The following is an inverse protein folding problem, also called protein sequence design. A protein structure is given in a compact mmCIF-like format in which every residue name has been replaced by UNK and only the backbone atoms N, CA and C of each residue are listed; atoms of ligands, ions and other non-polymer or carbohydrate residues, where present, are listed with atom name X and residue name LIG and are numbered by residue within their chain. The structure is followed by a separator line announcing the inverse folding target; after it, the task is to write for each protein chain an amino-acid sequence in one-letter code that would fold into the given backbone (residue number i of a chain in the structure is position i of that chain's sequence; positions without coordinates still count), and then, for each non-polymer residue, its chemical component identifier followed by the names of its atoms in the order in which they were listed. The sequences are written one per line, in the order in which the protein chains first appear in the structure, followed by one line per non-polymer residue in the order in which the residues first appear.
data_IF_552043380508
#
_entry.id   IF_552043380508
#
_cell.length_a   1.000
_cell.length_b   1.000
_cell.length_c   1.000
_cell.angle_alpha   90.00
_cell.angle_beta   90.00
_cell.angle_gamma   90.00
#
_symmetry.space_group_name_H-M   'P 1'
#
loop_
_entity.id
_entity.type
_entity.pdbx_description
1 polymer ?
#
# COMPACT_ATOMS: atom_id res chain seq x y z
N UNK A 1 -5.76 -14.75 27.43
CA UNK A 1 -5.15 -14.82 26.63
C UNK A 1 -4.18 -14.35 26.42
N UNK A 2 -2.71 -15.07 26.07
CA UNK A 2 -1.47 -14.26 26.48
C UNK A 2 -0.81 -13.75 25.41
N UNK A 3 -0.84 -12.43 24.78
CA UNK A 3 -0.03 -12.55 23.40
C UNK A 3 1.12 -12.08 23.69
N UNK A 4 1.87 -12.91 23.22
CA UNK A 4 3.28 -12.94 22.81
C UNK A 4 3.40 -12.06 22.10
N UNK A 5 4.04 -10.75 21.93
CA UNK A 5 4.58 -10.40 20.86
C UNK A 5 6.60 -10.32 20.21
N UNK A 6 6.51 -12.26 19.75
CA UNK A 6 7.97 -11.80 19.16
C UNK A 6 8.17 -10.45 18.34
N UNK A 7 9.10 -9.78 18.56
CA UNK A 7 10.17 -8.53 18.09
C UNK A 7 11.37 -9.23 17.70
N UNK A 8 11.70 -9.88 16.89
CA UNK A 8 13.04 -9.96 16.91
C UNK A 8 14.07 -8.19 16.07
N UNK A 9 14.77 -7.50 17.04
CA UNK A 9 15.46 -6.72 16.79
C UNK A 9 15.94 -6.45 14.99
N UNK A 10 15.43 -5.30 14.82
CA UNK A 10 16.15 -5.41 13.52
C UNK A 10 16.82 -4.03 13.39
N UNK A 11 18.18 -3.93 13.34
CA UNK A 11 18.84 -3.07 12.89
C UNK A 11 18.41 -2.20 12.06
N UNK A 12 17.91 -0.62 12.55
CA UNK A 12 17.91 -0.07 10.78
C UNK A 12 18.13 1.19 11.02
N UNK A 13 18.44 2.54 10.10
CA UNK A 13 19.21 3.76 10.12
C UNK A 13 17.71 4.56 10.26
N UNK A 14 17.73 5.76 11.36
CA UNK A 14 16.68 6.60 10.49
C UNK A 14 16.09 6.92 9.60
N UNK A 15 14.95 6.59 8.81
CA UNK A 15 14.57 7.19 7.57
C UNK A 15 13.30 8.13 7.53
N UNK A 16 13.93 9.25 7.35
CA UNK A 16 11.99 10.31 7.52
C UNK A 16 10.97 9.83 7.08
N UNK A 17 9.38 10.06 7.14
CA UNK A 17 8.64 10.04 6.22
C UNK A 17 8.94 11.16 5.36
N UNK A 18 9.72 12.47 5.09
CA UNK A 18 10.06 13.20 4.08
C UNK A 18 11.18 12.64 3.37
N UNK A 19 11.95 11.69 3.32
CA UNK A 19 13.09 10.79 2.68
C UNK A 19 12.10 10.52 1.79
N UNK A 20 13.36 10.43 0.40
CA UNK A 20 12.83 10.04 -0.93
C UNK A 20 14.16 9.09 -0.94
N UNK A 21 13.39 8.12 -1.90
CA UNK A 21 14.53 6.70 -2.54
C UNK A 21 14.81 6.93 -3.74
N UNK A 22 15.96 6.80 -4.47
CA UNK A 22 15.95 6.11 -5.72
C UNK A 22 15.60 5.22 -6.88
N UNK A 23 14.98 5.34 -7.92
CA UNK A 23 14.56 4.16 -8.48
C UNK A 23 15.31 2.68 -8.14
N UNK A 24 16.61 3.04 -8.54
CA UNK A 24 17.32 1.49 -7.94
C UNK A 24 17.38 0.83 -6.53
N UNK A 25 16.94 1.62 -5.69
CA UNK A 25 16.33 0.93 -3.99
C UNK A 25 15.49 0.90 -4.15
N UNK A 26 14.26 1.88 -4.87
CA UNK A 26 12.82 1.16 -4.91
C UNK A 26 12.52 -0.28 -5.58
N UNK A 27 13.46 -0.62 -6.49
CA UNK A 27 13.63 -2.13 -6.74
C UNK A 27 13.98 -3.33 -6.04
N UNK A 28 14.11 -3.25 -4.79
CA UNK A 28 14.27 -4.08 -3.93
C UNK A 28 13.13 -3.77 -3.41
N UNK A 29 12.50 -3.00 -3.14
CA UNK A 29 10.81 -3.01 -2.44
C UNK A 29 9.95 -4.00 -3.42
N UNK A 30 9.98 -3.75 -4.60
CA UNK A 30 9.30 -4.10 -5.62
C UNK A 30 9.40 -5.48 -5.80
N UNK A 31 10.63 -5.95 -5.21
CA UNK A 31 11.34 -7.51 -5.59
C UNK A 31 10.30 -8.15 -4.23
N UNK A 32 10.52 -7.11 -3.55
CA UNK A 32 10.05 -8.24 -1.86
C UNK A 32 8.73 -7.95 -2.15
N UNK A 33 8.23 -7.18 -2.63
CA UNK A 33 6.71 -7.36 -2.62
C UNK A 33 5.93 -8.54 -3.76
N UNK A 34 6.81 -8.96 -4.87
CA UNK A 34 6.49 -9.95 -5.89
C UNK A 34 6.63 -11.15 -4.61
N UNK A 35 7.58 -11.74 -4.44
CA UNK A 35 8.20 -12.83 -3.26
C UNK A 35 6.65 -12.69 -2.29
N UNK A 36 6.59 -11.67 -1.77
CA UNK A 36 4.88 -11.61 -0.67
C UNK A 36 3.61 -12.30 -1.36
N UNK A 37 3.68 -11.46 -2.97
CA UNK A 37 2.57 -11.81 -3.87
C UNK A 37 2.03 -13.13 -4.16
N UNK A 38 3.78 -14.09 -4.18
CA UNK A 38 3.74 -15.60 -4.45
C UNK A 38 3.49 -16.19 -3.19
N UNK A 39 3.78 -15.87 -1.98
CA UNK A 39 2.68 -16.63 -0.81
C UNK A 39 1.72 -16.72 -1.22
N UNK A 40 0.94 -15.84 -1.33
CA UNK A 40 -0.57 -16.13 -1.71
C UNK A 40 -0.95 -17.40 -2.49
N UNK A 41 -0.10 -17.63 -3.33
CA UNK A 41 -0.08 -18.71 -4.36
C UNK A 41 0.31 -20.62 -3.82
N UNK A 42 0.87 -20.05 -2.58
CA UNK A 42 1.11 -21.30 -1.55
C UNK A 42 -0.02 -21.27 -0.52
N UNK A 43 -0.64 -20.40 -0.29
CA UNK A 43 -1.89 -20.75 1.28
C UNK A 43 -2.73 -21.62 0.52
N UNK A 44 -3.38 -22.83 1.51
CA UNK A 44 -4.37 -23.52 1.10
C UNK A 44 -5.87 -22.66 0.64
N UNK A 45 -6.71 -23.00 -0.17
CA UNK A 45 -8.10 -22.37 -0.57
C UNK A 45 -8.74 -22.11 0.44
N UNK A 46 -9.02 -22.64 1.78
CA UNK A 46 -9.95 -22.24 3.00
C UNK A 46 -9.36 -20.93 3.25
N UNK A 47 -8.02 -21.06 3.83
CA UNK A 47 -7.85 -19.60 4.13
C UNK A 47 -6.95 -18.56 3.38
N UNK A 48 -7.09 -19.07 1.98
CA UNK A 48 -7.55 -18.08 0.74
C UNK A 48 -9.00 -17.26 0.80
N UNK A 49 -9.57 -18.13 1.12
CA UNK A 49 -11.04 -17.24 0.88
C UNK A 49 -11.35 -16.88 2.07
N UNK A 50 -10.73 -16.85 3.46
CA UNK A 50 -10.78 -15.80 4.34
C UNK A 50 -9.85 -14.45 4.09
N UNK A 51 -9.21 -14.58 3.46
CA UNK A 51 -8.40 -13.21 3.21
C UNK A 51 -9.48 -12.81 2.12
N UNK A 52 -9.45 -13.70 1.08
CA UNK A 52 -10.52 -12.95 0.05
C UNK A 52 -11.90 -12.25 0.10
N UNK A 53 -12.58 -12.78 1.47
CA UNK A 53 -13.62 -12.19 1.84
C UNK A 53 -13.36 -10.88 2.92
N UNK A 54 -13.52 -9.51 2.22
CA UNK A 54 -13.86 -8.56 2.35
C UNK A 54 -12.96 -7.95 3.56
N UNK A 55 -12.02 -8.48 3.85
CA UNK A 55 -11.53 -8.06 5.24
C UNK A 55 -11.39 -7.20 5.70
N UNK A 56 -10.36 -6.58 4.76
CA UNK A 56 -10.45 -4.36 4.52
C UNK A 56 -11.15 -4.09 4.63
N UNK A 57 -12.58 -3.98 3.73
CA UNK A 57 -13.51 -3.34 3.57
C UNK A 57 -14.76 -3.39 4.88
N UNK A 58 -14.58 -4.80 5.32
CA UNK A 58 -15.11 -4.73 6.58
C UNK A 58 -14.24 -4.28 8.20
N UNK A 59 -12.96 -4.25 7.96
CA UNK A 59 -11.97 -3.52 8.88
C UNK A 59 -12.17 -1.88 8.69
N UNK A 60 -12.37 -1.46 7.56
CA UNK A 60 -12.42 -0.04 7.25
C UNK A 60 -14.10 0.26 7.89
N UNK A 61 -14.81 -0.39 7.51
CA UNK A 61 -16.44 -0.17 7.70
C UNK A 61 -16.68 0.60 8.88
N UNK A 62 -16.35 0.05 10.06
CA UNK A 62 -16.17 0.87 11.77
C UNK A 62 -15.53 2.19 11.29
N UNK A 63 -14.35 2.27 10.72
CA UNK A 63 -13.45 3.72 11.10
C UNK A 63 -13.89 4.77 9.90
N UNK A 64 -15.14 4.57 9.11
CA UNK A 64 -15.96 5.10 7.81
C UNK A 64 -17.30 5.46 8.38
N UNK A 65 -17.52 4.59 9.53
CA UNK A 65 -18.87 5.49 9.84
C UNK A 65 -19.02 6.81 10.42
N UNK A 66 -20.16 7.27 10.09
CA UNK A 66 -19.96 9.00 10.20
C UNK A 66 -19.53 9.08 12.11
N UNK A 67 -20.10 7.89 12.75
CA UNK A 67 -19.61 8.77 14.06
C UNK A 67 -18.44 8.66 14.25
N UNK A 68 -17.78 8.04 13.75
CA UNK A 68 -16.25 7.71 14.02
C UNK A 68 -14.97 8.57 13.22
N UNK A 69 -16.02 9.02 11.96
CA UNK A 69 -15.68 9.98 11.26
C UNK A 69 -15.45 11.46 12.11
N UNK A 70 -16.83 11.59 12.49
CA UNK A 70 -16.93 13.10 12.92
C UNK A 70 -16.15 13.04 14.54
N UNK A 71 -15.67 11.90 15.61
CA UNK A 71 -14.88 11.77 16.34
C UNK A 71 -13.48 12.32 16.02
N UNK A 72 -12.97 11.28 15.14
CA UNK A 72 -11.48 12.06 14.72
C UNK A 72 -11.25 13.37 13.89
N UNK A 73 -12.30 14.00 13.62
CA UNK A 73 -12.46 15.88 13.27
C UNK A 73 -12.43 16.55 14.42
N UNK A 74 -13.27 15.82 15.35
CA UNK A 74 -13.49 16.71 16.72
C UNK A 74 -12.32 16.63 17.48
N UNK A 75 -11.55 15.64 17.28
CA UNK A 75 -10.41 15.00 17.99
C UNK A 75 -9.72 16.05 17.23
N UNK A 76 -9.44 16.03 15.77
CA UNK A 76 -8.58 17.26 15.52
C UNK A 76 -8.81 18.89 15.43
N UNK A 77 -9.65 19.09 15.96
CA UNK A 77 -10.41 20.53 16.29
C UNK A 77 -10.04 20.72 17.94
N UNK A 78 -9.55 18.88 18.51
CA UNK A 78 -9.21 19.82 20.17
C UNK A 78 -7.93 19.79 20.57
N UNK A 79 -7.12 20.07 19.31
CA UNK A 79 -5.34 20.38 18.79
C UNK A 79 -5.97 21.82 18.68
N UNK A 80 -6.78 22.73 18.18
CA UNK A 80 -6.61 23.93 17.68
C UNK A 80 -6.79 24.83 19.00
N UNK A 81 -6.31 26.04 18.78
CA UNK A 81 -6.44 26.92 20.12
C UNK A 81 -7.04 27.63 19.47
N UNK A 82 -7.66 28.02 18.22
CA UNK A 82 -8.54 28.38 17.59
C UNK A 82 -7.66 29.01 15.98
N UNK A 83 -6.70 29.01 15.39
CA UNK A 83 -5.76 29.53 14.81
C UNK A 83 -6.17 28.91 12.99
N UNK A 84 -6.45 27.23 13.64
CA UNK A 84 -6.56 26.60 12.40
C UNK A 84 -7.81 26.38 11.71
N UNK A 85 -9.16 27.28 12.49
CA UNK A 85 -10.54 26.51 12.29
C UNK A 85 -11.14 26.83 10.68
N UNK A 86 -10.98 27.31 9.73
CA UNK A 86 -10.76 27.49 8.50
C UNK A 86 -10.46 26.16 7.94
N UNK A 87 -9.08 25.65 8.29
CA UNK A 87 -8.48 24.71 7.85
C UNK A 87 -9.18 23.38 8.10
N UNK A 88 -9.54 23.51 9.32
CA UNK A 88 -10.26 22.34 9.81
C UNK A 88 -11.32 22.52 8.84
N UNK A 89 -12.21 22.85 8.98
CA UNK A 89 -13.29 23.30 8.31
C UNK A 89 -13.38 22.57 6.25
N UNK A 90 -12.13 22.95 6.13
CA UNK A 90 -11.93 22.61 4.87
C UNK A 90 -11.47 21.02 4.73
N UNK A 91 -10.98 20.95 6.00
CA UNK A 91 -10.27 19.05 5.77
C UNK A 91 -11.11 18.32 6.21
N UNK A 92 -12.38 18.92 7.34
CA UNK A 92 -13.37 18.01 7.50
C UNK A 92 -14.55 17.89 6.06
N UNK A 93 -14.70 19.18 5.33
CA UNK A 93 -15.02 18.95 4.09
C UNK A 93 -14.74 17.69 2.80
N UNK A 94 -13.79 17.83 3.18
CA UNK A 94 -12.97 16.86 2.37
C UNK A 94 -12.58 15.36 2.47
N UNK A 95 -12.36 15.15 4.51
CA UNK A 95 -12.28 14.01 4.77
C UNK A 95 -13.59 13.00 4.60
N UNK A 96 -14.52 13.70 5.10
CA UNK A 96 -16.04 12.82 5.02
C UNK A 96 -16.63 13.18 3.73
N UNK A 97 -16.09 13.63 2.82
CA UNK A 97 -16.66 13.41 1.50
C UNK A 97 -15.62 12.06 0.27
N UNK A 98 -13.98 11.94 1.02
CA UNK A 98 -13.45 11.39 0.66
C UNK A 98 -13.41 9.80 1.02
N UNK A 99 -13.71 9.57 2.54
CA UNK A 99 -13.89 8.44 2.97
C UNK A 99 -15.41 7.69 3.48
N UNK A 100 -15.84 7.76 2.68
CA UNK A 100 -17.07 6.39 2.07
C UNK A 100 -17.01 5.60 2.27
N UNK A 101 -17.33 4.72 3.16
CA UNK A 101 -17.86 2.80 1.82
C UNK A 101 -17.93 2.60 1.18
N UNK A 102 -18.52 3.26 0.49
CA UNK A 102 -19.10 3.21 -1.04
C UNK A 102 -17.49 2.94 -2.13
N UNK A 103 -16.49 4.36 -1.98
CA UNK A 103 -15.20 4.39 -2.55
C UNK A 103 -14.83 3.76 -1.72
N UNK A 104 -13.97 3.40 -0.60
CA UNK A 104 -13.25 1.93 -0.15
C UNK A 104 -14.16 0.84 -1.24
N UNK A 105 -15.18 -0.11 -1.19
CA UNK A 105 -16.08 -0.33 -1.79
C UNK A 105 -15.30 -0.86 -3.46
N UNK A 106 -15.62 0.62 -4.06
CA UNK A 106 -15.00 0.72 -5.64
C UNK A 106 -13.85 0.34 -5.79
N UNK A 107 -12.80 0.31 -4.55
CA UNK A 107 -11.47 0.71 -5.07
C UNK A 107 -11.13 -1.38 -4.24
N UNK A 108 -11.95 -1.56 -3.69
CA UNK A 108 -12.03 -3.25 -3.50
C UNK A 108 -12.72 -3.90 -4.54
N UNK A 109 -13.01 -3.32 -5.61
CA UNK A 109 -13.82 -4.10 -6.97
C UNK A 109 -12.48 -3.79 -8.06
N UNK A 110 -11.53 -2.88 -7.63
CA UNK A 110 -11.39 -2.16 -8.82
C UNK A 110 -10.78 -3.60 -10.25
N UNK A 111 -9.97 -4.72 -9.19
CA UNK A 111 -9.51 -5.79 -10.27
C UNK A 111 -10.00 -6.32 -10.89
N UNK A 112 -11.95 -6.47 -10.57
CA UNK A 112 -12.63 -7.48 -11.02
C UNK A 112 -13.26 -6.91 -12.16
N UNK A 113 -13.24 -5.22 -12.49
CA UNK A 113 -13.30 -4.89 -13.55
C UNK A 113 -12.15 -4.65 -14.64
N UNK A 114 -10.90 -4.58 -13.92
CA UNK A 114 -9.91 -5.35 -15.32
C UNK A 114 -9.27 -6.19 -15.74
N UNK A 115 -10.08 -7.28 -15.40
CA UNK A 115 -10.40 -8.75 -15.25
C UNK A 115 -8.85 -9.30 -14.58
N UNK A 116 -8.28 -9.07 -13.91
CA UNK A 116 -6.94 -9.03 -13.47
C UNK A 116 -7.21 -9.99 -11.74
N UNK A 117 -6.18 -10.84 -11.74
CA UNK A 117 -6.17 -12.19 -10.75
C UNK A 117 -5.63 -11.06 -9.33
N UNK A 118 -6.74 -11.59 -8.57
CA UNK A 118 -5.69 -10.59 -7.29
C UNK A 118 -5.00 -11.56 -6.65
N UNK A 119 -3.72 -10.53 -6.17
CA UNK A 119 -2.53 -11.18 -5.16
C UNK A 119 -2.60 -11.21 -3.59
N UNK A 120 -2.28 -11.59 -2.86
CA UNK A 120 -1.42 -11.30 -1.80
C UNK A 120 -0.71 -9.77 -2.03
N UNK A 121 -1.31 -9.04 -1.09
CA UNK A 121 -0.94 -7.05 -0.58
C UNK A 121 -0.50 -7.38 0.39
N UNK A 122 0.21 -5.87 0.38
CA UNK A 122 0.38 -6.05 2.39
C UNK A 122 -0.60 -4.53 2.19
N UNK A 123 -1.34 -3.83 1.83
CA UNK A 123 -2.46 -3.35 1.68
C UNK A 123 -2.10 -1.46 2.21
N UNK A 124 -1.51 -1.71 3.28
CA UNK A 124 -0.81 -0.30 3.93
C UNK A 124 1.14 -0.47 3.84
N UNK A 125 1.61 -0.33 2.63
CA UNK A 125 2.85 0.08 2.03
C UNK A 125 3.45 1.12 1.25
N UNK A 126 3.89 1.80 2.81
CA UNK A 126 4.38 2.87 2.90
C UNK A 126 5.78 3.15 3.18
N UNK A 127 6.25 4.90 3.03
CA UNK A 127 7.60 5.10 3.59
C UNK A 127 8.07 4.38 5.33
N UNK A 128 7.52 4.58 6.08
CA UNK A 128 7.66 4.22 7.69
C UNK A 128 6.92 2.94 7.70
N UNK A 129 6.58 1.86 7.06
CA UNK A 129 6.64 0.54 6.97
C UNK A 129 7.81 -0.67 6.24
N UNK A 130 8.88 0.29 5.45
CA UNK A 130 10.21 0.19 5.34
C UNK A 130 11.33 0.17 6.10
N UNK A 131 11.90 -0.89 6.74
CA UNK A 131 12.97 -0.76 7.78
C UNK A 131 14.46 -0.76 6.55
N UNK A 132 15.26 0.08 6.72
CA UNK A 132 16.54 0.45 5.94
C UNK A 132 17.47 0.13 6.84
N UNK A 133 18.64 -0.05 6.32
CA UNK A 133 20.10 0.43 6.76
C UNK A 133 21.10 0.77 5.34
N UNK A 134 21.78 1.60 5.42
CA UNK A 134 22.86 2.31 4.36
C UNK A 134 24.26 1.04 4.69
N UNK A 135 24.44 0.71 3.55
CA UNK A 135 25.82 0.68 3.16
C UNK A 135 27.14 1.25 2.86
N UNK A 136 28.59 1.08 3.19
CA UNK A 136 29.82 1.21 3.43
C UNK A 136 29.79 2.72 2.42
N UNK A 137 28.44 2.57 1.20
CA UNK A 137 28.81 3.75 -0.17
C UNK A 137 27.67 4.53 0.40
N UNK A 138 26.85 4.33 0.98
CA UNK A 138 25.41 5.32 1.64
C UNK A 138 24.34 4.86 1.50
N UNK A 139 24.32 3.98 0.42
CA UNK A 139 23.29 3.42 -0.38
C UNK A 139 21.89 2.40 0.77
N UNK A 140 20.92 2.98 0.69
CA UNK A 140 20.06 2.33 1.15
C UNK A 140 19.59 0.83 0.95
N UNK A 141 20.25 0.22 1.91
CA UNK A 141 19.31 -1.72 1.81
C UNK A 141 18.31 -2.14 2.53
N UNK A 142 17.58 -2.54 2.13
CA UNK A 142 15.98 -2.93 2.69
C UNK A 142 16.53 -3.93 3.59
N UNK A 143 16.25 -4.18 4.68
CA UNK A 143 16.09 -4.78 5.62
C UNK A 143 14.62 -5.78 6.24
N UNK A 144 13.54 -5.07 6.26
CA UNK A 144 11.97 -5.70 6.35
C UNK A 144 11.28 -4.51 5.81
N UNK A 145 10.02 -5.43 5.55
CA UNK A 145 8.72 -4.49 5.20
C UNK A 145 8.13 -5.11 6.76
N UNK A 146 7.27 -4.71 7.45
CA UNK A 146 6.77 -4.34 8.83
C UNK A 146 5.42 -4.35 8.98
N UNK A 147 4.69 -4.30 9.47
CA UNK A 147 3.00 -3.90 9.77
C UNK A 147 2.04 -4.43 8.52
N UNK A 148 1.97 -5.56 8.17
CA UNK A 148 1.18 -6.68 7.87
C UNK A 148 -0.16 -6.60 7.97
N UNK A 149 -0.61 -5.50 8.97
CA UNK A 149 -2.16 -5.53 9.70
C UNK A 149 -3.51 -5.17 8.50
N UNK A 150 -3.01 -4.68 7.53
CA UNK A 150 -4.13 -4.62 6.33
C UNK A 150 -3.96 -5.77 5.29
N UNK A 151 -3.19 -6.77 5.36
CA UNK A 151 -2.90 -7.82 4.34
C UNK A 151 -3.90 -8.60 3.77
N UNK A 152 -4.07 -8.93 2.45
CA UNK A 152 -5.67 -9.05 1.73
C UNK A 152 -5.34 -9.84 0.22
N UNK A 153 -5.93 -9.97 -0.33
CA UNK A 153 -5.94 -10.42 -1.92
C UNK A 153 -6.90 -8.92 -2.70
N UNK A 154 -5.39 -8.48 -3.10
CA UNK A 154 -6.35 -7.37 -3.86
C UNK A 154 -5.13 -7.07 -5.14
N UNK A 155 -5.14 -6.06 -6.17
CA UNK A 155 -4.62 -5.68 -7.10
C UNK A 155 -3.50 -5.00 -6.44
N UNK A 156 -2.09 -5.52 -7.02
CA UNK A 156 -0.98 -5.01 -6.41
C UNK A 156 -0.55 -3.21 -6.66
N UNK A 157 -1.45 -2.72 -7.82
CA UNK A 157 -1.41 -1.36 -7.92
C UNK A 157 -1.33 -0.59 -6.57
N UNK A 158 -2.37 -1.32 -5.47
CA UNK A 158 -2.38 -0.94 -4.15
C UNK A 158 -1.29 -0.27 -3.70
N UNK A 159 -0.35 -1.19 -3.46
CA UNK A 159 0.67 -1.19 -2.76
C UNK A 159 1.83 -0.28 -4.03
N UNK A 160 1.83 -0.91 -5.03
CA UNK A 160 2.69 0.18 -5.67
C UNK A 160 2.48 1.81 -5.79
N UNK A 161 1.63 2.10 -5.46
CA UNK A 161 0.69 3.07 -6.17
C UNK A 161 1.15 3.97 -4.30
N UNK A 162 0.35 3.41 -3.37
CA UNK A 162 1.39 3.54 -1.90
C UNK A 162 2.44 4.12 -1.64
N UNK A 163 3.49 2.96 -2.31
CA UNK A 163 4.70 2.65 -2.38
C UNK A 163 5.37 4.18 -2.78
N UNK A 164 4.85 4.37 -4.21
CA UNK A 164 5.84 5.74 -5.17
C UNK A 164 5.39 6.77 -4.97
N UNK A 165 4.22 6.95 -4.47
CA UNK A 165 3.25 8.51 -3.56
C UNK A 165 4.36 8.51 -2.46
N UNK A 166 4.62 7.49 -1.44
CA UNK A 166 5.27 8.14 -0.45
C UNK A 166 6.50 7.74 0.00
N UNK A 167 7.50 7.51 -1.13
CA UNK A 167 8.89 7.54 -1.09
C UNK A 167 9.23 7.66 -2.36
N UNK A 168 8.91 8.39 -3.54
CA UNK A 168 9.46 8.93 -4.46
C UNK A 168 9.44 10.82 -4.37
N UNK A 169 9.89 11.31 -4.56
CA UNK A 169 9.96 12.88 -5.22
C UNK A 169 8.53 12.85 -6.49
N UNK A 170 8.16 13.91 -6.53
CA UNK A 170 6.89 14.05 -8.01
C UNK A 170 7.80 13.87 -8.90
N UNK A 171 8.80 14.42 -9.13
CA UNK A 171 9.67 14.59 -10.66
C UNK A 171 9.95 12.96 -10.43
N UNK A 172 10.79 11.95 -9.68
CA UNK A 172 11.12 10.78 -10.31
C UNK A 172 10.09 9.72 -10.56
N UNK A 173 9.15 9.92 -9.92
CA UNK A 173 7.73 9.31 -9.88
C UNK A 173 7.34 9.02 -11.79
N UNK A 174 7.04 10.63 -11.84
CA UNK A 174 6.71 10.87 -13.47
C UNK A 174 8.14 10.23 -14.43
N UNK A 175 8.84 10.69 -14.17
CA UNK A 175 9.70 10.06 -14.96
C UNK A 175 10.25 8.64 -15.29
N UNK A 176 10.01 8.07 -14.34
CA UNK A 176 10.20 6.18 -14.17
C UNK A 176 9.11 5.80 -13.74
N UNK A 177 7.87 6.48 -13.93
CA UNK A 177 6.63 5.40 -13.97
C UNK A 177 6.84 4.30 -14.86
N UNK A 178 6.96 4.47 -16.10
CA UNK A 178 6.48 3.22 -16.76
C UNK A 178 7.76 2.21 -16.82
N UNK A 179 8.82 2.23 -16.24
CA UNK A 179 9.81 1.70 -15.71
C UNK A 179 9.83 1.01 -14.74
N UNK A 180 8.89 1.35 -13.53
CA UNK A 180 8.60 0.70 -11.99
C UNK A 180 7.72 -0.13 -12.51
N UNK A 181 6.66 0.23 -13.43
CA UNK A 181 5.54 -1.08 -13.80
C UNK A 181 6.00 -2.16 -14.50
N UNK A 182 6.97 -1.57 -15.54
CA UNK A 182 7.87 -2.98 -16.03
C UNK A 182 8.25 -3.52 -15.06
N UNK A 183 8.88 -2.83 -14.40
CA UNK A 183 10.03 -3.68 -13.29
C UNK A 183 9.48 -4.53 -12.61
N UNK A 184 8.59 -4.23 -12.34
CA UNK A 184 7.09 -4.91 -11.23
C UNK A 184 6.71 -6.09 -11.66
N UNK A 185 6.20 -5.63 -13.29
CA UNK A 185 5.86 -6.74 -14.11
C UNK A 185 6.52 -7.73 -14.46
N UNK A 186 8.01 -7.56 -14.81
CA UNK A 186 9.40 -8.03 -14.90
C UNK A 186 9.23 -9.20 -14.18
N UNK A 187 9.99 -9.11 -13.09
CA UNK A 187 9.75 -9.63 -11.79
C UNK A 187 8.61 -10.44 -11.17
N UNK A 188 7.45 -10.32 -11.24
CA UNK A 188 6.04 -11.21 -11.22
C UNK A 188 6.10 -12.50 -12.23
N UNK A 189 6.44 -11.82 -13.78
CA UNK A 189 6.80 -13.04 -14.83
C UNK A 189 8.27 -13.90 -14.42
N UNK A 190 9.37 -13.75 -13.93
CA UNK A 190 10.07 -14.29 -13.40
C UNK A 190 9.58 -15.23 -12.21
N UNK A 191 9.08 -14.72 -11.20
CA UNK A 191 8.50 -15.41 -10.21
C UNK A 191 7.61 -16.80 -10.41
N UNK A 192 6.95 -16.38 -11.48
CA UNK A 192 5.75 -17.32 -12.04
C UNK A 192 6.53 -18.17 -12.76
N UNK A 193 7.74 -17.76 -13.51
CA UNK A 193 7.98 -18.69 -14.10
C UNK A 193 7.03 -19.35 -15.55
N UNK A 194 6.95 -20.72 -15.53
CA UNK A 194 5.70 -21.15 -16.39
C UNK A 194 4.12 -20.98 -16.30
N UNK A 195 3.90 -20.92 -15.08
CA UNK A 195 2.59 -20.41 -14.43
C UNK A 195 2.35 -19.25 -15.42
N UNK A 196 0.72 -19.36 -15.24
CA UNK A 196 0.38 -18.05 -15.83
C UNK A 196 0.06 -16.75 -14.91
N UNK A 197 0.41 -16.07 -15.60
CA UNK A 197 0.94 -14.49 -14.72
C UNK A 197 -0.43 -14.11 -14.36
N UNK A 198 -0.68 -13.68 -12.80
CA UNK A 198 -1.93 -13.01 -12.49
C UNK A 198 -2.56 -11.83 -13.53
N UNK A 199 -1.30 -11.23 -14.28
CA UNK A 199 -2.25 -9.83 -15.14
C UNK A 199 -0.94 -9.78 -15.50
N UNK A 200 -1.57 -8.91 -16.80
CA UNK A 200 -0.63 -8.25 -17.77
C UNK A 200 0.07 -6.88 -17.68
N UNK A 201 0.92 -6.41 -18.43
CA UNK A 201 1.54 -5.24 -18.36
C UNK A 201 0.24 -4.06 -18.57
N UNK A 202 -0.15 -4.42 -19.50
CA UNK A 202 -1.56 -3.71 -20.26
C UNK A 202 -2.56 -2.75 -18.94
N UNK A 203 -2.57 -4.47 -18.13
CA UNK A 203 -3.58 -4.73 -17.32
C UNK A 203 -2.97 -3.56 -16.01
N UNK A 204 -2.04 -3.70 -15.69
CA UNK A 204 -1.17 -2.64 -14.93
C UNK A 204 -1.16 -1.21 -14.50
N UNK A 205 -0.68 -1.24 -16.50
CA UNK A 205 -0.72 -0.09 -16.92
C UNK A 205 -2.43 1.25 -16.88
N UNK A 206 -3.28 0.44 -17.51
CA UNK A 206 -4.42 0.88 -17.34
C UNK A 206 -4.99 1.61 -15.60
N UNK A 207 -4.47 0.67 -14.72
CA UNK A 207 -4.50 1.43 -13.04
C UNK A 207 -4.08 3.01 -12.88
N UNK A 208 -3.06 3.22 -13.62
CA UNK A 208 -2.78 4.61 -14.01
C UNK A 208 -3.59 5.87 -14.04
N UNK A 209 -4.85 5.42 -14.96
CA UNK A 209 -6.08 6.11 -15.49
C UNK A 209 -6.80 5.95 -14.64
N UNK A 210 -7.03 5.08 -13.56
CA UNK A 210 -8.08 5.03 -12.62
C UNK A 210 -8.16 5.67 -10.94
N UNK A 211 -6.78 6.04 -11.13
CA UNK A 211 -6.09 6.73 -9.25
C UNK A 211 -5.76 7.91 -9.71
N UNK A 212 -6.63 8.65 -10.71
CA UNK A 212 -5.80 10.27 -10.76
C UNK A 212 -7.47 11.39 -11.20
N UNK A 213 -8.17 10.57 -10.88
CA UNK A 213 -9.39 11.57 -11.26
C UNK A 213 -10.34 11.62 -9.62
#
# INVERSE_FOLDING_TARGET
MNGFIIMDYIESDDFSICDNITFDELKQVLKALVEYSTIGEKIDENTSKKFRSKLYSKMMENMVHEDAKKMAVEGTRSFDSGSLSDIIDDYEHVYMEAMTLDKIKQFDSLFANLEMKEVLIHGDLWSTNLMWKRDENGHLQLKAIVDYQFAHFNSPALDITRLIISTMSGKDRRLHYDEIIKTYHDYIVEAFGEKPVPFTLDQVERMKNLTVH
#
